data_IF_977300863038
#
_entry.id   IF_977300863038
#
_cell.length_a   1.000
_cell.length_b   1.000
_cell.length_c   1.000
_cell.angle_alpha   90.00
_cell.angle_beta   90.00
_cell.angle_gamma   90.00
#
_symmetry.space_group_name_H-M   'P 1'
#
loop_
_entity.id
_entity.type
_entity.pdbx_description
1 polymer ?
#
# COMPACT_ATOMS: atom_id res chain seq x y z
N UNK A 1 -68.02 23.08 -9.36
CA UNK A 1 -67.06 22.22 -8.61
C UNK A 1 -66.58 21.20 -9.25
N UNK A 2 -67.15 20.40 -9.84
CA UNK A 2 -66.41 18.79 -10.62
C UNK A 2 -64.86 19.55 -11.05
N UNK A 3 -65.08 20.33 -12.07
CA UNK A 3 -63.91 20.60 -12.82
C UNK A 3 -62.58 21.91 -11.76
N UNK A 4 -62.99 22.13 -10.26
CA UNK A 4 -61.62 22.20 -9.47
C UNK A 4 -61.04 21.24 -8.81
N UNK A 5 -61.97 20.42 -8.46
CA UNK A 5 -61.50 18.54 -7.89
C UNK A 5 -60.49 18.26 -8.81
N UNK A 6 -60.78 18.31 -10.63
CA UNK A 6 -59.96 17.49 -11.19
C UNK A 6 -58.60 18.24 -11.52
N UNK A 7 -58.66 19.16 -11.08
CA UNK A 7 -57.36 20.07 -11.25
C UNK A 7 -56.43 19.73 -9.96
N UNK A 8 -56.99 19.57 -8.74
CA UNK A 8 -56.44 19.50 -7.93
C UNK A 8 -56.05 18.47 -7.38
N UNK A 9 -56.40 17.15 -7.92
CA UNK A 9 -56.28 15.74 -8.15
C UNK A 9 -54.94 15.65 -9.28
N UNK A 10 -54.78 16.43 -10.03
CA UNK A 10 -53.86 16.45 -11.30
C UNK A 10 -52.17 16.67 -10.60
N UNK A 11 -52.47 17.71 -9.91
CA UNK A 11 -51.73 18.64 -9.56
C UNK A 11 -50.90 17.75 -7.73
N UNK A 12 -51.71 16.29 -7.21
CA UNK A 12 -51.07 16.33 -6.41
C UNK A 12 -50.54 14.47 -6.92
N UNK A 13 -51.28 14.47 -8.15
CA UNK A 13 -50.22 13.05 -8.84
C UNK A 13 -49.25 13.62 -9.41
N UNK A 14 -49.00 14.51 -9.90
CA UNK A 14 -47.30 15.50 -10.87
C UNK A 14 -46.44 15.16 -9.46
N UNK A 15 -47.00 15.40 -7.83
CA UNK A 15 -45.74 16.03 -7.23
C UNK A 15 -45.63 14.40 -6.54
N UNK A 16 -46.07 13.06 -6.78
CA UNK A 16 -45.87 11.49 -6.39
C UNK A 16 -44.99 11.20 -7.22
N UNK A 17 -44.94 12.15 -8.74
CA UNK A 17 -44.02 11.40 -9.91
C UNK A 17 -42.88 11.95 -10.17
N UNK A 18 -42.22 13.27 -9.29
CA UNK A 18 -41.41 13.52 -9.51
C UNK A 18 -40.06 12.41 -8.91
N UNK A 19 -38.88 11.97 -10.09
CA UNK A 19 -38.21 11.05 -9.67
C UNK A 19 -37.61 11.52 -7.96
N UNK A 20 -37.62 11.32 -7.68
CA UNK A 20 -36.40 11.40 -5.93
C UNK A 20 -35.35 10.82 -6.90
N UNK A 21 -34.49 11.80 -7.36
CA UNK A 21 -33.13 11.49 -7.39
C UNK A 21 -32.38 11.05 -5.80
N UNK A 22 -32.86 10.04 -5.04
CA UNK A 22 -31.58 9.71 -4.46
C UNK A 22 -30.35 10.12 -4.73
N UNK A 23 -29.70 11.09 -4.26
CA UNK A 23 -28.44 11.39 -4.74
C UNK A 23 -27.94 10.00 -3.39
N UNK A 24 -27.64 8.75 -4.42
CA UNK A 24 -26.53 7.95 -3.58
C UNK A 24 -25.52 8.32 -2.67
N UNK A 25 -26.15 8.23 -1.63
CA UNK A 25 -25.18 8.59 -0.34
C UNK A 25 -23.50 8.01 -0.72
N UNK A 26 -22.66 8.71 -0.77
CA UNK A 26 -21.25 7.73 -1.20
C UNK A 26 -20.95 7.01 -0.06
N UNK A 27 -20.99 5.48 -0.04
CA UNK A 27 -20.70 5.20 0.96
C UNK A 27 -19.31 4.60 0.82
N UNK A 28 -18.26 5.30 2.02
CA UNK A 28 -17.11 5.33 2.21
C UNK A 28 -17.05 3.81 3.67
N UNK A 29 -16.24 3.13 2.70
CA UNK A 29 -15.77 1.90 3.89
C UNK A 29 -14.67 2.28 4.27
N UNK A 30 -14.50 1.77 5.76
CA UNK A 30 -13.58 2.04 6.63
C UNK A 30 -12.77 1.20 6.50
N UNK A 31 -11.14 1.28 6.45
CA UNK A 31 -10.55 0.71 6.40
C UNK A 31 -9.44 0.31 7.80
N UNK A 32 -8.74 1.92 8.28
CA UNK A 32 -7.77 1.75 9.55
C UNK A 32 -8.20 2.99 9.96
N UNK A 33 -7.85 2.53 11.33
CA UNK A 33 -7.87 4.17 12.12
C UNK A 33 -6.34 3.69 13.00
N UNK A 34 -5.88 5.19 13.51
CA UNK A 34 -4.80 5.77 14.68
C UNK A 34 -5.12 6.92 14.72
N UNK A 35 -4.09 7.27 16.07
CA UNK A 35 -4.11 8.60 16.89
C UNK A 35 -4.76 9.56 15.64
N UNK A 36 -3.66 9.19 14.95
CA UNK A 36 -4.05 10.46 13.66
C UNK A 36 -4.86 10.69 12.68
N UNK A 37 -5.28 9.23 12.17
CA UNK A 37 -5.94 9.50 10.77
C UNK A 37 -6.90 8.03 10.93
N UNK A 38 -7.63 8.30 9.99
CA UNK A 38 -8.57 7.26 10.10
C UNK A 38 -8.96 7.47 8.25
N UNK A 39 -8.87 6.03 8.09
CA UNK A 39 -8.71 5.61 6.58
C UNK A 39 -9.77 5.05 5.83
N UNK A 40 -10.69 5.34 4.60
CA UNK A 40 -11.50 5.00 3.78
C UNK A 40 -11.88 4.69 2.65
N UNK A 41 -12.18 3.86 2.18
CA UNK A 41 -12.01 3.76 0.44
C UNK A 41 -13.34 4.13 0.03
N UNK A 42 -14.15 4.16 -1.09
CA UNK A 42 -15.51 4.30 -1.88
C UNK A 42 -15.01 3.21 -3.14
N UNK A 43 -15.53 2.02 -3.01
CA UNK A 43 -15.51 0.81 -3.53
C UNK A 43 -16.65 0.89 -4.93
N UNK A 44 -17.52 1.48 -4.41
CA UNK A 44 -18.40 2.19 -6.14
C UNK A 44 -17.68 2.70 -7.27
N UNK A 45 -16.27 3.41 -6.70
CA UNK A 45 -15.77 4.47 -7.60
C UNK A 45 -14.33 3.51 -8.49
N UNK A 46 -14.24 2.38 -8.35
CA UNK A 46 -12.95 1.56 -8.81
C UNK A 46 -13.29 1.31 -10.04
N UNK A 47 -12.21 1.90 -10.75
CA UNK A 47 -12.68 2.35 -12.36
C UNK A 47 -10.91 1.10 -12.76
N UNK A 48 -11.17 0.39 -13.43
CA UNK A 48 -10.22 -0.09 -14.34
C UNK A 48 -9.83 0.49 -16.16
N UNK A 49 -8.44 1.46 -15.80
CA UNK A 49 -8.27 2.51 -16.64
C UNK A 49 -7.17 1.56 -17.59
N UNK A 50 -6.87 0.25 -17.57
CA UNK A 50 -5.51 -0.02 -18.31
C UNK A 50 -5.74 -1.68 -18.39
N UNK A 51 -5.73 -2.70 -19.02
CA UNK A 51 -5.54 -3.56 -18.80
C UNK A 51 -4.59 -4.53 -20.18
N UNK A 52 -3.48 -5.37 -19.60
CA UNK A 52 -2.91 -5.94 -20.36
C UNK A 52 -3.57 -7.25 -21.06
N UNK A 53 -3.40 -8.23 -22.23
CA UNK A 53 -3.70 -9.27 -22.34
C UNK A 53 -2.41 -10.71 -22.57
N UNK A 54 -2.72 -11.60 -21.47
CA UNK A 54 -1.19 -12.18 -21.69
C UNK A 54 -1.11 -13.34 -22.45
N UNK A 55 -0.20 -14.18 -23.07
CA UNK A 55 -0.12 -15.03 -23.82
C UNK A 55 -0.90 -15.66 -23.78
N UNK A 56 -1.58 -16.13 -22.86
CA UNK A 56 -2.76 -17.57 -22.18
C UNK A 56 -3.80 -16.82 -22.84
N UNK A 57 -4.33 -15.53 -23.22
CA UNK A 57 -5.04 -15.20 -23.26
C UNK A 57 -5.77 -14.25 -21.88
N UNK A 58 -5.68 -14.43 -20.56
CA UNK A 58 -5.95 -13.69 -19.37
C UNK A 58 -5.97 -12.77 -19.17
N UNK A 59 -6.98 -11.44 -19.18
CA UNK A 59 -7.35 -10.08 -19.03
C UNK A 59 -6.38 -9.56 -17.71
N UNK A 60 -5.42 -8.72 -17.11
CA UNK A 60 -5.04 -8.43 -16.36
C UNK A 60 -4.60 -6.93 -16.13
N UNK A 61 -5.87 -6.45 -15.14
CA UNK A 61 -5.85 -4.88 -14.83
C UNK A 61 -4.40 -4.42 -14.59
N UNK A 62 -3.59 -3.29 -15.21
CA UNK A 62 -2.40 -3.08 -14.72
C UNK A 62 -2.28 -1.45 -14.26
N UNK A 63 -3.25 -0.75 -14.40
CA UNK A 63 -3.97 0.73 -13.74
C UNK A 63 -5.48 0.41 -13.32
N UNK A 64 -5.31 0.79 -12.27
CA UNK A 64 -7.05 0.96 -11.52
C UNK A 64 -6.80 2.04 -10.76
N UNK A 65 -7.87 2.74 -10.88
CA UNK A 65 -8.41 4.00 -9.93
C UNK A 65 -9.71 3.85 -9.06
N UNK A 66 -8.87 4.66 -8.07
CA UNK A 66 -10.50 4.75 -6.90
C UNK A 66 -10.45 5.95 -6.30
N UNK A 67 -11.36 6.31 -5.44
CA UNK A 67 -11.82 7.36 -4.47
C UNK A 67 -11.06 6.64 -3.22
N UNK A 68 -10.73 7.60 -2.54
CA UNK A 68 -9.77 7.65 -1.19
C UNK A 68 -9.69 8.87 -0.24
N UNK A 69 -10.39 8.80 1.25
CA UNK A 69 -10.74 9.44 1.99
C UNK A 69 -9.91 9.19 3.44
N UNK A 70 -9.14 10.13 3.62
CA UNK A 70 -8.55 10.18 4.81
C UNK A 70 -8.90 11.75 5.70
N UNK A 71 -9.14 11.03 7.23
CA UNK A 71 -9.68 11.99 7.93
C UNK A 71 -8.81 12.20 9.52
N UNK A 72 -8.28 13.61 9.97
CA UNK A 72 -7.59 14.18 10.63
C UNK A 72 -8.14 14.17 11.90
N UNK A 73 -7.15 13.41 12.85
CA UNK A 73 -7.48 14.26 14.43
C UNK A 73 -6.25 15.56 14.13
N UNK A 74 -5.98 16.29 15.24
CA UNK A 74 -5.42 17.70 15.76
C UNK A 74 -3.83 17.45 15.21
N UNK A 75 -3.35 16.20 15.32
CA UNK A 75 -1.78 16.03 15.51
C UNK A 75 -1.58 15.66 13.86
N UNK A 76 -2.89 14.81 13.45
CA UNK A 76 -2.81 14.59 11.78
C UNK A 76 -2.65 15.62 10.90
N UNK A 77 -3.76 16.71 11.19
CA UNK A 77 -3.52 17.73 10.41
C UNK A 77 -2.48 18.40 10.67
N UNK A 78 -1.88 18.30 11.60
CA UNK A 78 -0.91 19.70 11.40
C UNK A 78 0.34 18.74 11.17
N UNK A 79 0.65 17.26 11.15
CA UNK A 79 1.96 16.71 10.64
C UNK A 79 1.56 16.30 9.33
N UNK A 80 0.54 16.59 8.35
CA UNK A 80 0.12 16.61 7.39
C UNK A 80 0.40 18.35 7.13
N UNK A 81 0.29 19.14 7.39
CA UNK A 81 -0.05 20.01 6.49
C UNK A 81 1.44 21.12 6.57
N UNK A 82 2.42 20.04 7.64
CA UNK A 82 3.74 20.15 7.35
C UNK A 82 4.43 19.56 6.50
N UNK A 83 4.05 18.35 6.43
CA UNK A 83 4.53 17.24 5.47
C UNK A 83 4.18 17.67 3.59
N UNK A 84 3.35 18.33 3.38
CA UNK A 84 3.23 19.28 2.12
C UNK A 84 3.47 20.76 1.81
N UNK A 85 4.12 20.89 2.97
CA UNK A 85 4.79 22.21 2.96
C UNK A 85 3.95 23.65 3.39
N UNK A 86 2.50 23.16 3.47
CA UNK A 86 1.17 24.03 3.34
C UNK A 86 1.02 25.30 4.34
N UNK A 87 1.72 24.94 5.31
CA UNK A 87 1.62 25.70 6.87
C UNK A 87 1.30 27.20 6.19
N UNK A 88 1.29 28.04 5.24
CA UNK A 88 1.49 29.36 4.68
C UNK A 88 0.32 29.94 4.11
N UNK A 89 -0.46 28.45 4.18
CA UNK A 89 -1.91 28.41 3.41
C UNK A 89 -2.68 28.10 4.58
N UNK A 90 -2.35 26.81 5.31
CA UNK A 90 -2.96 26.45 5.81
C UNK A 90 -2.45 26.57 7.85
N UNK A 91 -2.36 27.51 8.21
CA UNK A 91 -2.03 27.68 9.60
C UNK A 91 -2.09 27.14 11.38
N UNK A 92 -3.56 27.23 10.72
CA UNK A 92 -4.06 26.20 11.99
C UNK A 92 -4.68 25.04 11.53
N UNK A 93 -4.29 23.83 12.14
CA UNK A 93 -4.75 22.31 11.88
C UNK A 93 -6.28 22.20 12.40
N UNK A 94 -6.68 22.96 13.00
CA UNK A 94 -8.05 22.98 13.01
C UNK A 94 -9.25 23.36 11.57
N UNK A 95 -8.21 23.66 10.92
CA UNK A 95 -9.47 24.09 9.55
C UNK A 95 -8.78 23.11 8.63
N UNK A 96 -8.38 21.91 9.00
CA UNK A 96 -7.90 20.50 7.94
C UNK A 96 -8.70 19.21 8.47
N UNK A 97 -10.05 19.30 7.94
CA UNK A 97 -10.79 18.08 8.36
C UNK A 97 -10.43 16.55 7.93
N UNK A 98 -10.56 16.57 6.89
CA UNK A 98 -10.24 15.51 5.78
C UNK A 98 -9.79 15.99 4.46
N UNK A 99 -9.45 15.19 3.75
CA UNK A 99 -9.06 14.75 1.96
C UNK A 99 -9.52 13.86 1.33
N UNK A 100 -10.02 14.35 0.12
CA UNK A 100 -10.35 12.90 -1.05
C UNK A 100 -9.35 12.97 -1.80
N UNK A 101 -9.21 11.51 -2.11
CA UNK A 101 -8.09 11.56 -2.93
C UNK A 101 -7.97 10.49 -3.84
N UNK A 102 -7.85 11.00 -5.38
CA UNK A 102 -7.95 10.04 -6.43
C UNK A 102 -6.93 9.27 -6.74
N UNK A 103 -6.83 7.78 -6.51
CA UNK A 103 -5.57 6.95 -6.49
C UNK A 103 -5.68 6.41 -7.50
N UNK A 104 -4.14 5.72 -7.98
CA UNK A 104 -3.91 5.40 -9.16
C UNK A 104 -3.13 4.17 -8.89
N UNK A 105 -3.26 2.97 -8.67
CA UNK A 105 -2.50 2.11 -8.84
C UNK A 105 -2.19 1.11 -9.73
N UNK A 106 -0.67 0.56 -9.51
CA UNK A 106 -0.84 -0.71 -10.63
C UNK A 106 -0.45 -1.94 -9.72
N UNK A 107 -0.84 -3.25 -9.98
CA UNK A 107 -0.49 -4.08 -9.29
C UNK A 107 0.34 -4.82 -9.17
N UNK A 108 0.60 -5.04 -10.77
CA UNK A 108 2.21 -5.66 -10.71
C UNK A 108 3.51 -5.13 -10.25
N UNK A 109 3.62 -4.27 -9.75
CA UNK A 109 4.85 -3.60 -9.52
C UNK A 109 4.53 -2.78 -8.36
N UNK A 110 3.41 -2.57 -7.98
CA UNK A 110 3.31 -2.53 -6.46
C UNK A 110 3.51 -1.01 -6.13
N UNK A 111 3.08 -0.08 -7.14
CA UNK A 111 2.75 1.13 -7.30
C UNK A 111 1.69 1.63 -6.92
N UNK A 112 1.46 3.02 -6.49
CA UNK A 112 0.65 3.99 -6.41
C UNK A 112 1.00 5.48 -6.41
N UNK A 113 -0.36 6.18 -7.19
CA UNK A 113 -0.22 7.71 -7.71
C UNK A 113 -1.04 8.32 -7.21
N UNK A 114 -0.69 9.23 -6.30
CA UNK A 114 -2.32 10.45 -6.19
C UNK A 114 -2.21 11.19 -7.51
N UNK A 115 -3.30 10.93 -8.13
CA UNK A 115 -3.82 11.74 -9.36
C UNK A 115 -3.96 12.79 -9.28
N UNK A 116 -5.13 12.96 -7.82
CA UNK A 116 -5.88 14.46 -7.27
C UNK A 116 -5.96 14.00 -6.07
N UNK A 117 -5.91 14.97 -4.97
CA UNK A 117 -5.92 15.08 -3.65
C UNK A 117 -6.94 16.84 -3.43
N UNK A 118 -7.65 16.63 -2.54
CA UNK A 118 -8.42 17.85 -2.36
C UNK A 118 -8.58 17.79 -0.72
N UNK A 119 -8.50 18.91 -0.16
CA UNK A 119 -7.86 19.17 0.85
C UNK A 119 -9.47 19.82 1.72
N UNK A 120 -9.87 19.18 2.86
CA UNK A 120 -11.00 20.22 3.26
C UNK A 120 -11.50 20.88 4.75
N UNK A 121 -11.86 21.87 4.76
CA UNK A 121 -12.50 22.21 6.22
C UNK A 121 -13.45 21.48 6.77
N UNK A 122 -14.01 21.89 7.85
CA UNK A 122 -15.17 20.80 8.23
C UNK A 122 -16.75 21.75 8.18
N UNK A 123 -16.30 22.70 7.11
CA UNK A 123 -17.64 23.08 6.32
C UNK A 123 -17.41 22.38 5.03
N UNK A 124 -16.88 21.78 4.43
CA UNK A 124 -16.71 20.56 3.15
C UNK A 124 -16.25 21.88 2.17
N UNK A 125 -15.40 22.81 2.51
CA UNK A 125 -15.01 23.73 1.60
C UNK A 125 -13.50 22.80 1.42
N UNK A 126 -12.86 23.25 -0.05
CA UNK A 126 -11.43 22.78 -0.29
C UNK A 126 -10.91 23.90 0.31
N UNK A 127 -9.89 23.88 0.93
CA UNK A 127 -8.68 24.84 1.54
C UNK A 127 -7.47 24.62 0.60
N UNK A 128 -7.37 23.34 -0.09
CA UNK A 128 -5.89 22.85 -0.78
C UNK A 128 -6.28 22.14 -1.81
N UNK A 129 -5.91 21.85 -2.72
CA UNK A 129 -5.21 20.88 -3.64
C UNK A 129 -4.39 20.45 -4.07
N UNK A 130 -3.92 19.35 -4.68
CA UNK A 130 -2.46 18.86 -5.21
C UNK A 130 -2.81 17.70 -5.90
N UNK A 131 -2.31 18.12 -7.48
CA UNK A 131 -2.65 17.31 -8.67
C UNK A 131 -1.23 16.07 -9.33
N UNK A 132 -1.28 15.42 -9.86
CA UNK A 132 -0.41 14.73 -9.89
C UNK A 132 0.76 14.59 -9.17
N UNK A 133 0.60 13.73 -8.12
CA UNK A 133 1.94 13.17 -7.12
C UNK A 133 2.65 12.04 -8.16
N UNK A 134 3.86 11.98 -7.64
CA UNK A 134 4.87 11.13 -7.96
C UNK A 134 4.80 9.62 -7.63
N UNK A 135 4.40 8.89 -8.55
CA UNK A 135 4.62 7.05 -8.69
C UNK A 135 5.30 6.80 -7.48
N UNK A 136 4.70 5.94 -6.79
CA UNK A 136 5.60 5.67 -5.35
C UNK A 136 5.09 4.41 -4.92
N UNK A 137 6.08 3.46 -4.82
CA UNK A 137 6.15 2.02 -4.39
C UNK A 137 5.65 2.02 -2.85
N UNK A 138 5.06 0.58 -2.59
CA UNK A 138 4.22 -0.14 -1.61
C UNK A 138 4.53 -0.45 -0.57
N UNK A 139 5.00 -0.58 0.19
CA UNK A 139 5.69 -1.59 1.01
C UNK A 139 5.24 -1.47 2.55
N UNK A 140 5.83 -2.50 3.35
CA UNK A 140 5.01 -2.80 5.02
C UNK A 140 4.83 -1.29 5.54
N UNK A 141 5.98 -0.52 5.31
CA UNK A 141 5.96 0.81 5.91
C UNK A 141 5.29 2.11 5.69
N UNK A 142 4.52 1.57 4.15
CA UNK A 142 3.84 2.75 3.41
C UNK A 142 2.27 3.55 4.27
N UNK A 143 2.65 4.84 4.29
CA UNK A 143 1.18 5.04 5.08
C UNK A 143 -0.37 4.67 3.61
N UNK A 144 0.11 4.42 2.62
CA UNK A 144 -1.00 4.09 1.69
C UNK A 144 -0.66 2.49 1.49
N UNK A 145 -0.46 1.71 2.33
CA UNK A 145 -0.66 0.07 1.94
C UNK A 145 -2.36 -0.33 2.29
N UNK A 146 -2.47 0.51 3.39
CA UNK A 146 -4.66 0.30 3.32
C UNK A 146 -5.28 0.45 2.01
N UNK A 147 -4.71 1.79 1.27
CA UNK A 147 -5.63 1.95 0.26
C UNK A 147 -5.16 1.12 -0.78
N UNK A 148 -4.01 0.57 -1.16
CA UNK A 148 -3.49 0.00 -2.18
C UNK A 148 -4.05 -1.36 -2.13
N UNK A 149 -4.19 -2.00 -1.10
CA UNK A 149 -4.67 -3.39 -0.77
C UNK A 149 -6.21 -3.39 -0.89
N UNK A 150 -7.13 -2.77 -0.53
CA UNK A 150 -8.25 -2.20 -0.67
C UNK A 150 -8.66 -2.54 -1.97
N UNK A 151 -8.23 -1.55 -2.87
CA UNK A 151 -8.21 -1.24 -4.61
C UNK A 151 -8.18 -2.23 -5.38
N UNK A 152 -6.79 -2.68 -5.03
CA UNK A 152 -6.41 -4.24 -5.65
C UNK A 152 -7.61 -5.27 -5.11
N UNK A 153 -7.65 -5.47 -4.16
CA UNK A 153 -8.56 -6.90 -3.72
C UNK A 153 -10.17 -6.45 -4.17
N UNK A 154 -10.62 -5.44 -4.78
CA UNK A 154 -11.64 -5.13 -5.09
C UNK A 154 -11.88 -5.66 -6.14
N UNK A 155 -10.77 -5.24 -7.35
CA UNK A 155 -10.72 -5.93 -8.55
C UNK A 155 -10.13 -8.05 -8.73
N UNK A 156 -9.50 -8.11 -7.75
CA UNK A 156 -8.13 -9.49 -8.13
C UNK A 156 -9.32 -10.65 -6.87
N UNK A 157 -9.63 -10.00 -6.09
CA UNK A 157 -10.18 -10.53 -4.65
C UNK A 157 -9.23 -11.82 -4.35
N UNK A 158 -8.13 -11.32 -4.40
CA UNK A 158 -6.54 -12.02 -3.84
C UNK A 158 -6.46 -12.48 -2.32
N UNK A 159 -6.98 -11.59 -1.39
CA UNK A 159 -7.60 -11.72 -0.09
C UNK A 159 -5.36 -10.29 0.55
N UNK A 160 -5.78 -9.31 -0.16
CA UNK A 160 -4.40 -8.50 0.03
C UNK A 160 -4.75 -7.64 1.27
N UNK A 161 -5.75 -7.84 1.67
CA UNK A 161 -6.27 -7.30 3.01
C UNK A 161 -5.76 -8.41 4.08
N UNK A 162 -6.39 -8.76 3.88
CA UNK A 162 -6.26 -10.74 4.64
C UNK A 162 -4.73 -10.69 5.30
N UNK A 163 -4.02 -11.08 4.61
CA UNK A 163 -2.36 -11.25 4.32
C UNK A 163 -1.83 -10.35 5.09
N UNK A 164 -2.16 -8.97 4.78
CA UNK A 164 -1.84 -7.83 5.08
C UNK A 164 -2.32 -7.74 6.99
N UNK A 165 -3.10 -8.34 7.37
CA UNK A 165 -3.97 -8.34 8.69
C UNK A 165 -3.45 -9.58 9.29
N UNK A 166 -3.19 -10.30 8.38
CA UNK A 166 -2.60 -11.68 9.17
C UNK A 166 -1.20 -11.91 10.57
N UNK A 167 -1.63 -12.53 10.88
CA UNK A 167 -0.56 -12.65 12.30
C UNK A 167 0.54 -12.23 11.95
N UNK A 168 1.81 -11.94 12.45
CA UNK A 168 3.44 -11.75 12.35
C UNK A 168 3.79 -13.36 11.40
N UNK A 169 3.49 -14.65 11.84
CA UNK A 169 3.54 -15.28 11.15
C UNK A 169 3.25 -16.25 10.48
N UNK A 170 1.75 -15.58 9.86
CA UNK A 170 1.57 -15.33 8.28
C UNK A 170 2.24 -14.84 7.40
N UNK A 171 1.83 -13.09 8.14
CA UNK A 171 2.75 -11.79 7.10
C UNK A 171 4.11 -12.25 6.91
N UNK A 172 4.79 -12.38 7.89
CA UNK A 172 6.38 -12.39 7.72
C UNK A 172 7.29 -14.01 8.02
N UNK A 173 7.83 -14.18 6.50
CA UNK A 173 8.55 -15.32 6.31
C UNK A 173 9.89 -15.79 6.93
N UNK A 174 10.04 -16.28 8.00
CA UNK A 174 11.71 -15.96 8.66
C UNK A 174 12.75 -16.58 7.78
N UNK A 175 13.14 -15.87 7.15
CA UNK A 175 14.58 -16.18 6.42
C UNK A 175 15.71 -16.93 7.08
N UNK A 176 16.34 -16.64 8.06
CA UNK A 176 17.34 -16.83 9.13
C UNK A 176 17.72 -16.51 10.30
N UNK A 177 18.44 -16.57 11.26
CA UNK A 177 18.99 -16.20 12.38
C UNK A 177 19.92 -16.62 12.28
N UNK A 178 21.02 -16.19 13.18
CA UNK A 178 22.32 -16.41 13.00
C UNK A 178 23.11 -15.15 14.60
N UNK A 179 23.87 -15.45 14.76
CA UNK A 179 24.89 -15.21 16.12
C UNK A 179 25.92 -14.66 15.50
N UNK A 180 26.69 -13.63 15.34
CA UNK A 180 27.27 -13.40 14.96
C UNK A 180 28.96 -13.64 16.10
N UNK A 181 30.31 -13.06 16.00
CA UNK A 181 31.27 -13.49 17.19
C UNK A 181 31.52 -12.27 18.26
N UNK A 182 30.45 -11.05 18.01
CA UNK A 182 30.37 -10.18 19.15
C UNK A 182 29.09 -10.63 20.48
N UNK A 183 28.52 -11.79 19.94
CA UNK A 183 27.18 -12.05 20.18
C UNK A 183 25.93 -11.55 20.09
N UNK A 184 26.20 -10.62 18.93
CA UNK A 184 24.88 -10.47 18.60
C UNK A 184 23.68 -10.90 17.62
N UNK A 185 22.74 -10.96 17.81
CA UNK A 185 22.18 -11.95 16.82
C UNK A 185 21.03 -10.89 15.83
N UNK A 186 21.60 -11.26 14.87
CA UNK A 186 20.91 -10.86 13.51
C UNK A 186 19.90 -12.00 13.10
N UNK A 187 18.61 -11.30 13.12
CA UNK A 187 17.33 -11.96 12.19
C UNK A 187 17.31 -11.55 11.07
N UNK A 188 16.68 -11.95 9.71
CA UNK A 188 16.33 -11.79 8.51
C UNK A 188 14.89 -12.45 8.37
N UNK A 189 13.85 -11.14 7.80
CA UNK A 189 12.43 -11.91 7.74
C UNK A 189 11.76 -11.21 5.97
N UNK A 190 10.97 -12.16 5.68
CA UNK A 190 10.62 -11.54 4.28
C UNK A 190 9.56 -10.88 4.33
N UNK A 191 8.73 -9.88 3.52
CA UNK A 191 7.44 -9.54 3.83
C UNK A 191 6.37 -10.66 2.63
N UNK A 192 5.50 -11.43 2.79
CA UNK A 192 5.13 -12.21 2.26
C UNK A 192 4.18 -11.58 0.70
N UNK A 193 3.81 -10.25 1.68
CA UNK A 193 2.69 -9.15 0.79
C UNK A 193 3.18 -8.65 -0.38
N UNK A 194 4.63 -8.33 -0.19
CA UNK A 194 5.30 -8.10 -1.16
C UNK A 194 6.27 -8.74 -2.48
N UNK A 195 5.60 -9.91 -2.05
CA UNK A 195 6.64 -10.97 -2.88
C UNK A 195 5.70 -11.12 -4.03
N UNK A 196 6.42 -10.65 -5.45
CA UNK A 196 6.14 -10.57 -6.80
C UNK A 196 7.17 -11.48 -7.77
N UNK A 197 7.10 -12.76 -8.46
CA UNK A 197 7.68 -13.65 -8.88
C UNK A 197 7.42 -13.16 -10.76
N UNK A 198 8.41 -12.56 -10.66
CA UNK A 198 8.76 -12.06 -12.50
C UNK A 198 10.19 -13.02 -13.30
N UNK A 199 9.35 -14.01 -14.08
CA UNK A 199 10.33 -15.31 -14.70
C UNK A 199 10.69 -15.81 -13.39
N UNK A 200 12.32 -15.91 -13.53
CA UNK A 200 12.54 -16.66 -12.04
C UNK A 200 13.43 -15.81 -11.04
N UNK A 201 12.99 -14.39 -11.25
CA UNK A 201 13.17 -14.14 -10.35
C UNK A 201 12.11 -13.56 -8.98
N UNK A 202 12.79 -13.44 -8.16
CA UNK A 202 11.78 -13.17 -6.74
C UNK A 202 11.57 -11.65 -6.31
N UNK A 203 10.67 -10.54 -6.82
CA UNK A 203 11.19 -9.22 -6.28
C UNK A 203 10.33 -9.41 -4.32
N UNK A 204 11.17 -8.61 -3.52
CA UNK A 204 10.32 -8.91 -1.87
C UNK A 204 11.24 -7.83 -1.08
N UNK A 205 10.12 -7.12 -0.23
CA UNK A 205 10.76 -6.25 0.95
C UNK A 205 11.43 -7.06 2.02
N UNK A 206 12.42 -7.20 2.65
CA UNK A 206 12.91 -7.65 3.74
C UNK A 206 13.46 -7.05 4.93
N UNK A 207 13.07 -7.46 6.17
CA UNK A 207 13.26 -7.02 7.74
C UNK A 207 14.43 -7.89 7.93
N UNK A 208 15.45 -6.65 8.09
CA UNK A 208 16.66 -7.84 8.84
C UNK A 208 16.83 -6.42 10.49
N UNK A 209 17.15 -7.36 11.56
CA UNK A 209 17.13 -6.97 12.79
C UNK A 209 18.42 -7.36 13.10
N UNK A 210 19.53 -5.99 13.72
CA UNK A 210 20.63 -6.83 14.33
C UNK A 210 20.23 -6.17 16.02
N UNK A 211 20.47 -7.20 16.96
CA UNK A 211 20.17 -7.13 18.48
C UNK A 211 21.49 -7.13 19.18
N UNK A 212 22.15 -6.22 20.13
CA UNK A 212 23.51 -6.79 21.23
C UNK A 212 23.19 -7.93 21.96
N UNK A 213 24.09 -8.19 22.75
CA UNK A 213 24.15 -9.67 23.40
C UNK A 213 23.53 -9.24 24.82
N UNK A 214 22.91 -7.98 25.16
CA UNK A 214 21.26 -7.91 25.75
C UNK A 214 19.93 -7.75 25.19
N UNK A 215 20.02 -8.22 24.28
CA UNK A 215 18.64 -8.27 23.43
C UNK A 215 17.98 -6.42 23.06
N UNK A 216 18.70 -5.70 23.18
CA UNK A 216 18.58 -4.46 22.52
C UNK A 216 19.02 -4.30 21.52
N UNK A 217 18.02 -3.56 20.00
CA UNK A 217 17.75 -3.46 19.13
C UNK A 217 18.88 -2.18 18.81
N UNK A 218 20.03 -2.41 17.92
CA UNK A 218 20.95 -1.55 17.65
C UNK A 218 21.38 -1.34 16.35
N UNK A 219 20.64 -2.03 15.15
CA UNK A 219 20.20 -1.82 13.54
C UNK A 219 18.98 -2.62 13.13
N UNK A 220 18.17 -1.71 12.13
CA UNK A 220 17.65 -2.20 11.41
C UNK A 220 17.54 -2.16 10.10
N UNK A 221 17.63 -3.07 9.11
CA UNK A 221 17.66 -2.57 7.37
C UNK A 221 16.57 -3.07 7.05
N UNK A 222 16.14 -2.54 6.67
CA UNK A 222 14.51 -2.51 5.39
C UNK A 222 15.25 -2.89 4.03
N UNK A 223 15.36 -3.62 3.23
CA UNK A 223 15.68 -3.60 1.84
C UNK A 223 14.86 -4.31 1.00
N UNK A 224 14.49 -3.61 -0.26
CA UNK A 224 14.01 -4.52 -1.29
C UNK A 224 15.06 -5.08 -2.35
N UNK A 225 14.81 -6.38 -2.35
CA UNK A 225 15.38 -7.55 -3.36
C UNK A 225 14.87 -8.03 -4.56
N UNK A 226 15.68 -8.43 -5.33
CA UNK A 226 15.29 -9.03 -6.56
C UNK A 226 16.22 -10.64 -6.59
N UNK A 227 15.72 -11.76 -6.19
CA UNK A 227 16.48 -12.75 -5.99
C UNK A 227 16.58 -13.71 -6.91
N UNK A 228 17.75 -14.09 -7.78
CA UNK A 228 16.71 -15.19 -8.78
C UNK A 228 16.90 -16.76 -8.23
N UNK A 229 15.72 -17.11 -7.87
CA UNK A 229 15.53 -18.31 -7.48
C UNK A 229 16.29 -19.77 -8.24
N UNK A 230 16.52 -19.85 -9.42
CA UNK A 230 17.09 -20.88 -10.35
C UNK A 230 18.65 -20.37 -10.09
N UNK A 231 19.45 -19.86 -10.38
CA UNK A 231 20.82 -19.32 -10.18
C UNK A 231 21.08 -19.12 -8.59
N UNK A 232 20.46 -18.49 -8.20
CA UNK A 232 21.07 -18.57 -6.43
C UNK A 232 21.76 -17.03 -6.32
N UNK A 233 21.33 -16.27 -7.17
CA UNK A 233 21.64 -14.65 -7.11
C UNK A 233 21.03 -13.55 -6.51
N UNK A 234 21.17 -12.61 -5.64
CA UNK A 234 20.68 -11.51 -5.20
C UNK A 234 20.93 -10.28 -5.75
N UNK A 235 20.29 -9.24 -5.84
CA UNK A 235 20.74 -8.10 -6.00
C UNK A 235 19.37 -6.76 -4.59
N UNK A 236 20.41 -6.04 -4.41
CA UNK A 236 19.57 -5.13 -3.38
C UNK A 236 19.27 -4.10 -4.84
N UNK A 237 17.80 -3.64 -4.49
CA UNK A 237 17.06 -2.68 -5.26
C UNK A 237 17.11 -1.36 -4.53
N UNK A 238 16.26 -1.23 -3.69
CA UNK A 238 16.49 -0.26 -2.71
C UNK A 238 16.60 -0.44 -1.37
N UNK A 239 16.57 0.30 0.01
CA UNK A 239 16.62 -0.34 1.28
C UNK A 239 16.75 1.50 2.42
N UNK A 240 16.79 0.94 3.10
CA UNK A 240 16.92 1.67 4.46
C UNK A 240 17.43 1.13 5.62
N UNK A 241 18.56 2.11 6.62
CA UNK A 241 18.89 1.40 7.39
C UNK A 241 18.73 2.47 8.73
N UNK A 242 17.89 2.09 9.77
CA UNK A 242 18.40 2.13 10.94
C UNK A 242 19.51 1.93 11.70
N UNK A 243 20.20 3.33 13.21
CA UNK A 243 20.75 2.44 14.13
C UNK A 243 20.23 3.21 15.23
N UNK A 244 21.08 2.61 16.24
CA UNK A 244 20.74 3.19 17.62
C UNK A 244 21.01 4.58 17.73
N UNK A 245 21.80 5.06 16.60
CA UNK A 245 22.53 6.59 17.13
C UNK A 245 22.60 7.18 16.37
N UNK A 246 21.69 6.54 14.75
CA UNK A 246 21.30 7.37 13.67
C UNK A 246 19.21 7.28 13.40
N UNK A 247 18.62 8.24 12.95
CA UNK A 247 17.38 8.09 12.88
C UNK A 247 17.47 7.06 10.86
N UNK A 248 16.14 6.96 10.55
CA UNK A 248 16.28 5.95 8.92
C UNK A 248 17.30 6.93 7.89
N UNK A 249 18.17 6.05 7.30
CA UNK A 249 18.95 7.32 6.36
C UNK A 249 18.82 5.93 4.58
N UNK A 250 18.85 6.23 3.63
CA UNK A 250 19.26 5.61 2.62
C UNK A 250 20.23 4.69 2.93
N UNK A 251 20.52 3.68 2.41
CA UNK A 251 21.48 2.51 2.63
C UNK A 251 21.81 2.27 0.92
N UNK A 252 23.27 3.71 0.93
CA UNK A 252 23.63 3.87 -0.21
C UNK A 252 24.81 3.53 -0.36
N UNK A 253 25.16 3.03 0.54
CA UNK A 253 27.00 2.34 0.24
C UNK A 253 27.30 0.64 0.11
N UNK A 254 26.13 -0.63 -0.14
CA UNK A 254 26.14 -1.87 0.36
C UNK A 254 26.02 -2.12 -1.25
N UNK A 255 25.74 -0.96 -2.37
CA UNK A 255 25.11 -2.04 -3.67
C UNK A 255 25.25 -0.66 -4.75
N UNK A 256 26.38 -1.44 -5.45
CA UNK A 256 26.56 -1.63 -6.92
C UNK A 256 25.45 -1.63 -7.96
N UNK A 257 24.57 -2.04 -7.57
CA UNK A 257 23.47 -2.96 -8.52
C UNK A 257 23.87 -3.84 -9.30
N UNK A 258 24.92 -4.75 -8.44
CA UNK A 258 25.29 -5.89 -9.79
C UNK A 258 24.69 -6.94 -8.80
N UNK A 259 24.53 -8.23 -9.39
CA UNK A 259 24.06 -9.74 -8.64
C UNK A 259 25.11 -10.46 -8.17
N UNK A 260 25.01 -10.33 -6.84
CA UNK A 260 26.22 -11.77 -6.14
C UNK A 260 25.63 -13.10 -6.14
N UNK A 261 26.63 -13.88 -5.89
CA UNK A 261 26.41 -14.93 -5.58
C UNK A 261 26.21 -15.64 -4.31
N UNK A 262 24.79 -15.97 -3.81
CA UNK A 262 24.51 -16.76 -2.79
C UNK A 262 25.18 -18.09 -2.32
N UNK A 263 26.22 -18.24 -1.66
CA UNK A 263 27.08 -19.15 -1.34
C UNK A 263 26.17 -20.07 -0.41
N UNK A 264 26.82 -21.62 -0.45
CA UNK A 264 26.40 -22.66 0.52
C UNK A 264 27.05 -22.38 2.26
N UNK A 265 27.85 -21.52 2.13
CA UNK A 265 27.96 -21.05 3.66
C UNK A 265 27.66 -19.26 4.16
N UNK A 266 26.85 -18.90 3.47
CA UNK A 266 26.32 -17.85 3.68
C UNK A 266 25.15 -18.07 4.65
N UNK A 267 24.72 -17.33 5.47
CA UNK A 267 23.42 -17.59 5.87
C UNK A 267 21.96 -17.14 5.04
N UNK A 268 22.43 -16.51 4.05
CA UNK A 268 21.40 -16.01 2.92
C UNK A 268 21.12 -17.07 2.18
N UNK A 269 21.96 -18.78 1.92
CA UNK A 269 21.37 -19.69 1.51
C UNK A 269 20.29 -20.18 2.17
N UNK A 270 20.35 -20.58 3.55
CA UNK A 270 19.14 -20.81 4.34
C UNK A 270 17.91 -20.08 4.31
N UNK A 271 18.32 -19.03 3.81
CA UNK A 271 16.61 -17.62 2.95
C UNK A 271 16.73 -17.96 1.89
N UNK A 272 17.23 -18.71 0.64
CA UNK A 272 17.38 -18.84 -0.34
C UNK A 272 16.03 -20.01 -0.83
N UNK A 273 16.71 -21.25 0.60
CA UNK A 273 16.45 -22.40 0.50
C UNK A 273 14.77 -22.13 0.87
N UNK A 274 14.66 -21.40 2.01
CA UNK A 274 13.06 -21.10 2.59
C UNK A 274 11.88 -20.58 1.32
N UNK A 275 13.15 -19.15 0.57
CA UNK A 275 12.16 -18.55 -0.69
C UNK A 275 11.62 -19.50 -1.62
N UNK A 276 12.56 -20.34 -2.09
CA UNK A 276 11.90 -21.34 -2.99
C UNK A 276 10.85 -22.06 -2.59
N UNK A 277 11.23 -23.01 -0.89
CA UNK A 277 10.00 -23.29 -0.58
C UNK A 277 8.79 -22.88 -0.58
N UNK A 278 8.83 -21.80 -0.16
CA UNK A 278 7.51 -20.90 0.13
C UNK A 278 6.94 -20.47 -1.51
N UNK A 279 7.82 -20.35 -2.00
CA UNK A 279 7.56 -19.51 -3.67
C UNK A 279 6.46 -20.90 -4.50
N UNK A 280 7.22 -22.23 -4.33
CA UNK A 280 6.71 -23.46 -4.96
C UNK A 280 5.06 -23.42 -3.89
N UNK A 281 5.37 -23.24 -2.27
CA UNK A 281 3.59 -23.61 -1.87
C UNK A 281 2.90 -22.60 -2.08
N UNK A 282 3.38 -21.49 -2.35
CA UNK A 282 2.49 -20.18 -2.61
C UNK A 282 2.50 -19.64 -4.03
N UNK A 283 2.65 -20.27 -5.16
CA UNK A 283 3.10 -20.05 -6.69
C UNK A 283 1.92 -19.34 -6.93
N UNK A 284 0.38 -19.07 -6.75
CA UNK A 284 -0.78 -18.71 -7.47
C UNK A 284 -0.59 -17.31 -6.16
N UNK A 285 0.18 -17.00 -5.26
CA UNK A 285 0.20 -15.86 -4.45
C UNK A 285 1.12 -15.34 -5.13
N UNK A 286 2.35 -15.78 -5.13
CA UNK A 286 3.58 -14.71 -5.69
C UNK A 286 3.31 -14.53 -7.28
N UNK A 287 3.03 -15.09 -8.24
CA UNK A 287 2.11 -15.03 -9.19
C UNK A 287 0.81 -13.96 -9.78
N UNK A 288 0.44 -13.90 -8.89
CA UNK A 288 -1.14 -13.10 -8.42
C UNK A 288 -1.40 -12.42 -9.69
N UNK A 289 0.10 -11.72 -10.30
CA UNK A 289 -0.10 -9.67 -11.48
C UNK A 289 0.61 -10.77 -12.15
N UNK A 290 1.28 -11.79 -12.34
CA UNK A 290 2.30 -11.68 -13.74
C UNK A 290 1.85 -11.53 -15.06
N UNK A 291 2.40 -10.98 -15.67
CA UNK A 291 1.87 -10.96 -17.22
C UNK A 291 2.65 -11.82 -18.07
N UNK A 292 3.26 -12.99 -17.36
CA UNK A 292 4.37 -14.20 -17.72
C UNK A 292 3.19 -15.58 -17.88
#
# INVERSE_FOLDING_TARGET
MQKKIFLLAIICATVFFLPHYACAETQWFWLDSNDKYSKYFEPDSVTIKKKVVTSDGKEIAIEIEAWTKTTYSYEGASETIKNYGITNILPDPKNLAYSLALLRVNPQNRTLQYVREDFYNAAHQVVWSKEEGRVKEINSRSFDEEFYCAIVDEVFRMGERDRKRAPREERWLDLWTYTDDAGNTINLTADTTTMRLKGTNLILWEWQTKKDSRGQTVEIRFMKKSVNLTQGTEVIKDGQIWTSTNSWQELKDDYDGAYRMIHSDDPDYKGLVRLRAYVKNNSNWVSRYSLD
#
